data_IF_142653487779
#
_entry.id   IF_142653487779
#
_cell.length_a   1.000
_cell.length_b   1.000
_cell.length_c   1.000
_cell.angle_alpha   90.00
_cell.angle_beta   90.00
_cell.angle_gamma   90.00
#
_symmetry.space_group_name_H-M   'P 1'
#
loop_
_entity.id
_entity.type
_entity.pdbx_description
1 polymer ?
#
# COMPACT_ATOMS: atom_id res chain seq x y z
N UNK A 1 11.69 10.88 -2.25
CA UNK A 1 10.19 10.04 -2.13
C UNK A 1 10.74 9.62 -4.04
N UNK A 2 11.00 10.18 -5.02
CA UNK A 2 11.26 10.07 -6.42
C UNK A 2 11.56 8.44 -6.42
N UNK A 3 12.62 8.00 -5.89
CA UNK A 3 13.39 6.33 -5.97
C UNK A 3 12.65 5.63 -5.68
N UNK A 4 11.35 5.81 -4.79
CA UNK A 4 10.46 5.12 -3.75
C UNK A 4 9.38 4.91 -5.15
N UNK A 5 8.75 6.31 -4.99
CA UNK A 5 7.32 5.97 -6.48
C UNK A 5 8.02 5.33 -7.52
N UNK A 6 9.31 5.67 -8.41
CA UNK A 6 9.27 4.74 -9.53
C UNK A 6 9.47 3.49 -8.89
N UNK A 7 10.06 2.86 -7.38
CA UNK A 7 10.41 1.34 -7.28
C UNK A 7 8.68 0.86 -7.20
N UNK A 8 7.80 1.88 -6.72
CA UNK A 8 6.46 1.17 -7.34
C UNK A 8 5.88 0.88 -8.19
N UNK A 9 6.17 1.92 -9.22
CA UNK A 9 5.60 2.35 -10.72
C UNK A 9 6.35 1.25 -11.78
N UNK A 10 7.59 1.24 -11.71
CA UNK A 10 8.10 0.35 -12.82
C UNK A 10 8.28 -0.86 -13.16
N UNK A 11 7.37 -1.57 -11.86
CA UNK A 11 7.36 -3.00 -12.42
C UNK A 11 5.68 -3.12 -13.40
N UNK A 12 6.06 -4.36 -13.91
CA UNK A 12 4.94 -4.66 -15.11
C UNK A 12 4.71 -6.46 -14.65
N UNK A 13 3.50 -6.36 -14.25
CA UNK A 13 2.61 -7.46 -13.81
C UNK A 13 1.68 -7.90 -13.04
N UNK A 14 1.69 -9.08 -12.72
CA UNK A 14 0.52 -9.39 -11.90
C UNK A 14 1.22 -9.84 -10.74
N UNK A 15 0.63 -9.85 -9.19
CA UNK A 15 0.72 -10.30 -8.00
C UNK A 15 -0.61 -11.08 -7.78
N UNK A 16 -0.49 -12.20 -7.48
CA UNK A 16 -2.09 -12.50 -6.98
C UNK A 16 -1.65 -12.75 -5.47
N UNK A 17 -2.88 -12.77 -4.79
CA UNK A 17 -2.30 -13.13 -3.01
C UNK A 17 -3.51 -12.83 -2.59
N UNK A 18 -3.64 -12.56 -1.35
CA UNK A 18 -4.85 -12.47 -0.36
C UNK A 18 -4.47 -11.54 0.92
N UNK A 19 -5.78 -10.96 1.10
CA UNK A 19 -5.78 -10.45 2.27
C UNK A 19 -6.60 -11.57 3.76
N UNK A 20 -5.73 -11.43 4.49
CA UNK A 20 -5.98 -12.47 5.90
C UNK A 20 -6.84 -11.55 6.80
N UNK A 21 -7.24 -11.75 8.04
CA UNK A 21 -7.59 -10.89 8.72
C UNK A 21 -8.87 -12.25 9.49
N UNK A 22 -8.35 -12.31 11.19
CA UNK A 22 -9.18 -13.29 11.78
C UNK A 22 -9.97 -14.11 10.71
N UNK A 23 -8.93 -15.54 10.63
CA UNK A 23 -9.15 -16.48 9.95
C UNK A 23 -9.13 -16.56 8.71
N UNK A 24 -9.99 -15.50 8.59
CA UNK A 24 -10.71 -15.05 6.30
C UNK A 24 -9.72 -14.72 5.79
N UNK A 25 -10.07 -15.77 4.63
CA UNK A 25 -8.86 -15.37 3.33
C UNK A 25 -9.91 -14.88 2.23
N UNK A 26 -9.31 -13.61 1.89
CA UNK A 26 -10.03 -13.28 0.58
C UNK A 26 -8.92 -13.02 -0.38
N UNK A 27 -9.40 -13.43 -1.43
CA UNK A 27 -8.45 -13.49 -2.65
C UNK A 27 -8.35 -11.54 -2.93
N UNK A 28 -7.43 -11.39 -3.53
CA UNK A 28 -6.64 -10.02 -4.05
C UNK A 28 -5.54 -10.24 -5.54
N UNK A 29 -5.88 -9.71 -6.10
CA UNK A 29 -4.94 -9.49 -7.23
C UNK A 29 -4.09 -7.83 -7.78
N UNK A 30 -3.05 -8.30 -7.68
CA UNK A 30 -2.10 -6.81 -7.99
C UNK A 30 -2.01 -6.77 -9.19
N UNK A 31 -2.69 -5.40 -9.83
CA UNK A 31 -1.67 -5.60 -11.34
C UNK A 31 -1.15 -4.00 -11.45
N UNK A 32 0.09 -4.13 -11.90
CA UNK A 32 0.84 -3.42 -12.04
C UNK A 32 1.50 -2.77 -13.44
N UNK A 33 1.00 -1.67 -14.30
CA UNK A 33 1.31 -1.49 -15.44
C UNK A 33 1.82 0.13 -15.25
N UNK A 34 3.31 0.11 -15.37
CA UNK A 34 3.89 1.99 -15.32
C UNK A 34 2.99 2.31 -14.05
N UNK A 35 2.65 3.50 -14.86
CA UNK A 35 1.86 4.50 -13.71
C UNK A 35 0.09 3.86 -12.79
N UNK A 36 -0.25 2.96 -13.92
CA UNK A 36 -1.19 1.84 -13.44
C UNK A 36 -1.23 1.42 -12.37
N UNK A 37 -2.05 1.11 -11.39
CA UNK A 37 -1.70 0.25 -10.29
C UNK A 37 -3.37 0.24 -10.02
N UNK A 38 -3.81 -1.61 -10.27
CA UNK A 38 -5.23 -2.26 -9.92
C UNK A 38 -5.09 -2.73 -8.88
N UNK A 39 -5.68 -2.65 -7.73
CA UNK A 39 -5.88 -3.86 -7.14
C UNK A 39 -7.25 -4.30 -7.32
N UNK A 40 -7.57 -5.96 -7.48
CA UNK A 40 -8.48 -6.38 -7.81
C UNK A 40 -9.10 -7.36 -6.45
N UNK A 41 -10.08 -7.46 -5.54
CA UNK A 41 -10.74 -8.02 -4.91
C UNK A 41 -11.71 -9.05 -4.99
N UNK A 42 -11.89 -10.05 -4.88
CA UNK A 42 -12.76 -11.46 -5.24
C UNK A 42 -14.03 -11.58 -3.79
N UNK A 43 -15.08 -11.08 -3.53
CA UNK A 43 -16.18 -11.19 -2.75
C UNK A 43 -17.37 -11.54 -3.35
N UNK A 44 -18.25 -12.80 -2.70
CA UNK A 44 -19.51 -12.56 -3.12
C UNK A 44 -19.48 -13.54 -4.42
N UNK A 45 -18.51 -14.02 -5.00
CA UNK A 45 -18.67 -13.77 -6.75
C UNK A 45 -18.40 -13.34 -7.24
N UNK A 46 -17.85 -11.68 -7.32
CA UNK A 46 -17.70 -10.92 -7.65
C UNK A 46 -16.82 -10.50 -7.81
N UNK A 47 -15.92 -9.72 -9.01
CA UNK A 47 -14.58 -8.94 -8.71
C UNK A 47 -14.91 -7.34 -8.63
N UNK A 48 -14.35 -6.78 -7.55
CA UNK A 48 -14.36 -5.28 -7.39
C UNK A 48 -12.73 -5.10 -7.65
N UNK A 49 -12.92 -3.54 -8.39
CA UNK A 49 -11.82 -3.05 -8.23
C UNK A 49 -11.21 -1.56 -7.68
N UNK A 50 -10.18 -1.61 -7.21
CA UNK A 50 -9.66 -0.22 -7.14
C UNK A 50 -8.31 0.32 -8.09
N UNK A 51 -8.90 1.18 -9.00
CA UNK A 51 -7.72 1.58 -10.08
C UNK A 51 -6.93 2.93 -9.61
N UNK A 52 -5.63 2.90 -9.49
CA UNK A 52 -4.78 4.26 -9.23
C UNK A 52 -4.18 4.41 -10.38
N UNK A 53 -4.65 5.88 -10.82
CA UNK A 53 -3.58 6.23 -12.12
C UNK A 53 -3.27 7.23 -11.37
N UNK A 54 -1.18 7.27 -11.76
CA UNK A 54 -0.01 8.02 -11.38
C UNK A 54 0.01 9.21 -12.30
N UNK A 55 -0.29 10.55 -12.39
CA UNK A 55 -0.09 11.14 -13.15
C UNK A 55 0.78 12.46 -12.39
N UNK A 56 1.78 13.20 -13.04
CA UNK A 56 2.66 14.51 -12.72
C UNK A 56 2.33 14.82 -11.05
N UNK A 57 2.71 13.34 -10.46
CA UNK A 57 2.64 14.01 -8.77
C UNK A 57 1.28 13.89 -8.61
N UNK A 58 0.20 13.61 -9.06
CA UNK A 58 -1.26 13.10 -8.63
C UNK A 58 -1.23 11.86 -9.02
N UNK A 59 -2.71 11.46 -7.41
CA UNK A 59 -3.15 10.07 -7.81
C UNK A 59 -4.44 10.18 -8.21
N UNK A 60 -5.16 10.06 -9.30
CA UNK A 60 -6.25 9.93 -9.80
C UNK A 60 -6.65 8.35 -9.27
N UNK A 61 -7.71 8.16 -8.55
CA UNK A 61 -8.69 7.14 -8.11
C UNK A 61 -9.88 6.89 -8.95
N UNK A 62 -10.02 5.62 -9.35
CA UNK A 62 -11.16 5.31 -9.84
C UNK A 62 -11.82 3.72 -8.87
N UNK A 63 -13.41 3.38 -9.00
CA UNK A 63 -13.51 1.81 -8.75
C UNK A 63 -14.12 1.56 -10.01
N UNK A 64 -13.81 0.20 -9.54
CA UNK A 64 -13.78 -0.86 -11.02
C UNK A 64 -15.07 -1.76 -10.24
N UNK A 65 -16.65 -1.87 -11.38
CA UNK A 65 -17.26 -3.05 -11.36
C UNK A 65 -17.63 -3.61 -12.60
N UNK A 66 -17.99 -4.60 -12.58
CA UNK A 66 -17.65 -5.44 -14.00
C UNK A 66 -17.75 -4.93 -15.45
N UNK A 67 -15.92 -4.32 -14.61
CA UNK A 67 -15.31 -3.99 -16.06
C UNK A 67 -15.56 -2.30 -16.50
N UNK A 68 -16.25 -1.65 -15.53
CA UNK A 68 -16.75 -0.59 -15.44
C UNK A 68 -15.70 0.39 -14.83
N UNK A 69 -15.13 1.24 -14.95
CA UNK A 69 -14.09 2.08 -14.36
C UNK A 69 -15.71 3.41 -14.17
N UNK A 70 -15.73 3.76 -12.69
CA UNK A 70 -16.23 5.30 -12.28
C UNK A 70 -15.14 6.00 -11.56
N UNK A 71 -15.18 7.08 -11.20
CA UNK A 71 -14.51 8.10 -10.75
C UNK A 71 -14.78 7.53 -8.93
N UNK A 72 -13.82 7.31 -8.69
CA UNK A 72 -13.86 6.92 -6.83
C UNK A 72 -14.38 8.19 -5.78
N UNK A 73 -15.25 7.58 -5.61
CA UNK A 73 -15.87 8.61 -4.61
C UNK A 73 -15.40 9.09 -3.70
N UNK A 74 -15.13 10.50 -3.19
CA UNK A 74 -13.74 10.59 -1.98
C UNK A 74 -14.54 10.59 -0.84
N UNK A 75 -15.41 10.24 -0.56
CA UNK A 75 -16.10 9.60 1.10
C UNK A 75 -15.43 8.40 1.54
N UNK A 76 -15.24 7.37 0.31
CA UNK A 76 -15.12 6.33 0.52
C UNK A 76 -13.57 5.75 0.50
N UNK A 77 -12.97 7.01 0.76
CA UNK A 77 -11.22 7.09 0.63
C UNK A 77 -10.86 6.04 2.58
N UNK A 78 -11.88 6.42 3.39
CA UNK A 78 -11.51 5.61 4.69
C UNK A 78 -11.96 4.98 4.82
N UNK A 79 -12.66 4.23 3.74
CA UNK A 79 -13.53 2.52 3.67
C UNK A 79 -12.74 2.07 4.37
N UNK A 80 -12.92 0.67 4.96
CA UNK A 80 -12.25 -0.64 4.82
C UNK A 80 -12.64 -1.50 4.06
N UNK A 81 -11.47 -1.98 3.26
CA UNK A 81 -11.91 -3.32 2.23
C UNK A 81 -12.14 -4.32 2.59
N UNK A 82 -13.28 -5.25 2.43
CA UNK A 82 -13.77 -6.30 2.59
C UNK A 82 -13.20 -7.04 4.21
N UNK A 83 -13.69 -6.22 5.00
CA UNK A 83 -14.19 -6.66 6.60
C UNK A 83 -12.25 -7.12 6.92
N UNK A 84 -11.35 -5.59 6.48
CA UNK A 84 -10.07 -5.78 6.52
C UNK A 84 -9.84 -4.34 7.43
N UNK A 85 -8.01 -4.06 8.53
CA UNK A 85 -8.23 -3.15 8.61
C UNK A 85 -7.79 -1.87 7.57
N UNK A 86 -7.13 -2.33 6.49
CA UNK A 86 -6.79 -1.80 5.02
C UNK A 86 -7.52 -0.86 5.11
N UNK A 87 -7.55 0.14 4.13
CA UNK A 87 -8.82 0.84 3.97
C UNK A 87 -8.17 1.34 2.46
N UNK A 88 -8.96 2.37 1.66
CA UNK A 88 -8.75 2.68 0.42
C UNK A 88 -7.43 3.49 0.17
N UNK A 89 -7.52 4.67 1.14
CA UNK A 89 -6.35 5.75 1.83
C UNK A 89 -5.49 4.75 1.83
N UNK A 90 -5.58 3.81 2.91
CA UNK A 90 -3.90 2.77 2.60
C UNK A 90 -2.97 2.70 1.23
N UNK A 91 -4.42 1.89 1.04
CA UNK A 91 -3.73 1.46 -0.82
C UNK A 91 -4.10 2.04 -1.83
N UNK A 92 -3.65 3.36 -1.34
CA UNK A 92 -3.63 4.53 -2.20
C UNK A 92 -2.41 5.05 -2.28
N UNK A 93 -1.46 4.86 -1.51
CA UNK A 93 -0.27 5.46 -1.24
C UNK A 93 -0.17 7.03 -1.12
N UNK A 94 -0.99 7.62 -1.28
CA UNK A 94 -1.46 9.12 -1.12
C UNK A 94 -0.42 9.67 -0.62
N UNK A 95 -0.18 9.67 0.51
CA UNK A 95 1.02 10.32 1.07
C UNK A 95 2.56 10.25 0.32
N UNK A 96 2.74 9.38 -0.43
CA UNK A 96 3.79 9.56 -1.71
C UNK A 96 4.07 10.66 -1.98
N UNK A 97 2.71 11.13 -2.67
CA UNK A 97 2.69 12.44 -3.32
C UNK A 97 2.88 13.71 -2.87
N UNK A 98 2.52 13.31 -1.61
CA UNK A 98 2.66 15.09 -0.23
C UNK A 98 3.72 16.20 -1.19
N UNK A 99 3.88 17.22 -0.83
CA UNK A 99 4.98 17.74 -0.92
C UNK A 99 5.79 18.67 -0.38
N UNK A 100 5.34 18.31 1.06
CA UNK A 100 6.12 18.49 2.24
C UNK A 100 6.57 16.74 3.21
N UNK A 101 7.51 16.58 2.94
CA UNK A 101 8.49 15.53 2.65
C UNK A 101 9.59 16.09 3.24
N UNK A 102 10.16 15.56 4.34
CA UNK A 102 11.87 15.85 4.75
C UNK A 102 12.14 14.41 5.81
N UNK A 103 13.66 14.54 5.40
CA UNK A 103 14.37 13.33 5.99
C UNK A 103 15.03 13.63 7.26
N UNK A 104 13.89 12.67 8.44
CA UNK A 104 14.03 13.37 9.51
C UNK A 104 14.90 12.92 10.36
N UNK A 105 15.35 11.61 9.73
CA UNK A 105 16.42 10.61 10.42
C UNK A 105 17.16 9.58 9.97
N UNK A 106 17.63 8.68 10.31
CA UNK A 106 17.77 7.14 10.18
C UNK A 106 17.30 5.98 11.45
N UNK A 107 17.85 4.71 10.51
CA UNK A 107 16.53 4.21 11.93
C UNK A 107 16.89 2.54 11.22
N UNK A 108 16.57 1.63 11.97
CA UNK A 108 16.67 -0.26 11.88
C UNK A 108 15.79 -0.26 11.65
N UNK A 109 14.56 -1.10 10.77
CA UNK A 109 14.20 -1.80 10.53
C UNK A 109 14.33 -3.21 10.75
N UNK A 110 14.13 -4.15 11.45
CA UNK A 110 14.93 -5.25 11.02
C UNK A 110 16.05 -6.00 10.69
N UNK A 111 17.11 -4.99 11.33
CA UNK A 111 18.68 -4.76 11.54
C UNK A 111 18.69 -4.72 9.62
N UNK A 112 17.90 -3.96 9.31
CA UNK A 112 18.35 -2.67 8.08
C UNK A 112 18.20 -1.49 8.19
N UNK A 113 19.29 -1.19 7.55
CA UNK A 113 19.49 0.31 7.71
C UNK A 113 18.23 1.33 6.94
N UNK A 114 17.60 2.09 7.32
CA UNK A 114 16.60 3.18 6.63
C UNK A 114 16.55 4.68 6.92
N UNK A 115 16.21 5.13 5.68
CA UNK A 115 16.62 6.75 6.08
C UNK A 115 14.57 6.77 6.62
N UNK A 116 14.66 7.46 7.74
CA UNK A 116 13.22 7.73 8.20
C UNK A 116 12.70 9.33 7.74
N UNK A 117 11.78 9.54 7.36
CA UNK A 117 10.76 10.37 6.00
C UNK A 117 9.61 11.21 7.23
N UNK A 118 9.76 11.83 6.83
CA UNK A 118 8.43 12.67 7.59
C UNK A 118 7.70 13.43 6.31
N UNK A 119 6.55 13.37 6.49
CA UNK A 119 5.39 13.75 5.08
C UNK A 119 4.31 13.84 6.11
N UNK A 120 4.05 15.55 5.26
CA UNK A 120 2.53 16.20 6.27
C UNK A 120 1.90 16.32 4.97
N UNK A 121 0.62 15.67 5.55
CA UNK A 121 -0.41 16.20 4.32
C UNK A 121 -0.89 17.75 4.64
N UNK A 122 -1.11 17.90 2.92
CA UNK A 122 -1.09 19.65 2.53
C UNK A 122 -2.75 20.01 2.98
N UNK A 123 -3.84 18.90 2.68
CA UNK A 123 -4.78 19.03 2.66
C UNK A 123 -5.55 18.43 4.15
N UNK A 124 -6.92 18.42 4.04
CA UNK A 124 -7.94 18.13 4.89
C UNK A 124 -8.34 16.70 4.80
N UNK A 125 -7.72 16.57 3.94
CA UNK A 125 -8.40 15.08 3.12
C UNK A 125 -7.72 13.91 3.86
N UNK A 126 -9.07 12.94 3.54
CA UNK A 126 -8.16 11.18 4.44
C UNK A 126 -8.16 11.61 6.02
N UNK A 127 -7.72 10.30 6.60
CA UNK A 127 -7.42 10.22 8.07
C UNK A 127 -6.20 10.56 8.37
N UNK A 128 -5.07 10.50 7.93
CA UNK A 128 -3.68 11.20 7.91
C UNK A 128 -3.23 12.37 7.81
N UNK A 129 -3.30 12.74 9.27
CA UNK A 129 -2.36 14.29 8.90
C UNK A 129 -0.68 14.14 8.92
N UNK A 130 -0.16 13.32 9.58
CA UNK A 130 1.49 13.18 9.11
C UNK A 130 1.51 11.79 9.10
N UNK A 131 2.04 11.25 8.38
CA UNK A 131 2.80 10.06 7.93
C UNK A 131 4.38 9.92 7.63
N UNK A 132 4.98 9.17 8.87
CA UNK A 132 6.39 8.25 8.33
C UNK A 132 6.43 7.69 7.72
N UNK A 133 7.76 7.45 7.12
CA UNK A 133 7.93 6.52 5.74
C UNK A 133 9.36 5.92 6.77
N UNK A 134 9.90 4.50 6.45
CA UNK A 134 11.29 3.76 6.63
C UNK A 134 11.29 3.51 5.37
N UNK A 135 12.56 3.96 4.73
CA UNK A 135 12.93 3.14 3.08
C UNK A 135 14.50 2.31 3.56
N UNK A 136 14.63 1.72 2.92
CA UNK A 136 16.07 1.25 3.03
C UNK A 136 16.99 2.17 2.20
N UNK A 137 17.99 1.79 2.55
CA UNK A 137 18.97 2.66 2.08
C UNK A 137 19.51 2.46 0.77
N UNK A 138 19.69 1.04 0.76
CA UNK A 138 20.48 0.43 -0.81
C UNK A 138 19.17 0.39 -1.10
N UNK A 139 18.00 0.36 -1.43
CA UNK A 139 16.94 -0.77 -2.51
C UNK A 139 15.70 0.26 -2.42
N UNK A 140 15.86 1.40 -1.78
CA UNK A 140 14.61 2.15 -1.88
C UNK A 140 13.66 1.73 -2.05
N UNK A 141 13.47 0.32 -0.68
CA UNK A 141 12.17 -0.47 -0.68
C UNK A 141 11.45 0.00 0.31
N UNK A 142 10.19 0.33 0.21
CA UNK A 142 9.15 0.91 1.93
C UNK A 142 9.34 -0.05 2.61
N UNK A 143 9.59 0.01 3.91
CA UNK A 143 9.79 -1.33 4.93
C UNK A 143 9.20 -1.02 5.84
N UNK A 144 8.56 0.14 6.22
CA UNK A 144 7.72 0.45 7.62
C UNK A 144 6.79 1.94 6.99
N UNK A 145 5.62 2.16 7.37
CA UNK A 145 4.72 3.17 7.48
C UNK A 145 3.99 3.26 8.83
N UNK A 146 3.85 4.80 9.15
CA UNK A 146 3.19 4.89 10.35
C UNK A 146 1.99 5.99 9.81
N UNK A 147 0.93 6.05 10.24
CA UNK A 147 0.02 7.04 9.85
C UNK A 147 -0.92 7.94 11.01
N UNK A 148 -0.94 9.09 11.35
CA UNK A 148 -1.01 9.90 12.45
C UNK A 148 -2.44 10.74 12.19
N UNK A 149 -3.28 10.92 13.00
CA UNK A 149 -3.77 12.00 13.26
C UNK A 149 -3.83 13.37 13.23
N UNK A 150 -4.74 14.39 13.19
CA UNK A 150 -4.77 15.42 13.40
C UNK A 150 -3.95 16.00 15.11
N UNK A 151 -4.27 15.15 16.16
CA UNK A 151 -4.05 15.22 17.27
C UNK A 151 -2.53 14.23 17.80
N UNK A 152 -1.92 14.09 16.41
CA UNK A 152 -0.92 13.36 16.72
C UNK A 152 -0.60 11.35 17.51
N UNK A 153 -1.90 11.19 16.94
CA UNK A 153 -2.13 9.88 17.79
C UNK A 153 -1.91 8.54 16.53
N UNK A 154 -1.37 7.74 17.02
CA UNK A 154 -1.10 6.93 15.85
C UNK A 154 -2.19 6.15 15.47
N UNK A 155 -2.77 5.81 14.24
CA UNK A 155 -3.88 5.42 13.95
C UNK A 155 -3.33 4.24 13.12
N UNK A 156 -2.61 3.64 12.41
CA UNK A 156 -1.71 2.58 11.92
C UNK A 156 -0.58 2.35 11.87
N UNK A 157 -0.09 1.23 11.98
CA UNK A 157 1.19 0.88 10.88
C UNK A 157 1.50 -0.09 10.65
N UNK A 158 1.90 -0.03 8.81
CA UNK A 158 2.48 -1.23 8.32
C UNK A 158 3.73 -1.72 8.03
N UNK A 159 3.72 -2.94 8.00
CA UNK A 159 5.19 -3.53 8.30
C UNK A 159 5.35 -4.85 7.31
N UNK A 160 6.37 -4.05 6.14
CA UNK A 160 7.11 -5.06 5.52
C UNK A 160 7.55 -6.21 6.09
N UNK A 161 7.27 -7.49 6.34
CA UNK A 161 7.45 -8.88 7.41
C UNK A 161 8.47 -9.37 5.91
N UNK A 162 7.85 -9.13 4.64
CA UNK A 162 8.94 -10.01 3.67
C UNK A 162 9.06 -9.70 2.27
N UNK A 163 9.95 -9.98 1.61
CA UNK A 163 10.31 -9.60 0.24
C UNK A 163 10.05 -10.43 -0.62
N UNK A 164 10.13 -10.59 -1.67
CA UNK A 164 10.47 -11.43 -3.07
C UNK A 164 11.22 -11.23 -3.87
N UNK A 165 12.13 -12.04 -4.99
CA UNK A 165 13.07 -11.39 -6.20
C UNK A 165 12.20 -11.70 -7.31
N UNK A 166 11.38 -10.68 -7.84
CA UNK A 166 10.91 -10.96 -9.33
C UNK A 166 11.49 -9.53 -10.17
N UNK A 167 12.29 -10.63 -11.38
CA UNK A 167 12.84 -10.72 -12.34
C UNK A 167 14.25 -8.96 -11.90
N UNK A 168 14.75 -9.51 -11.07
CA UNK A 168 15.77 -8.74 -10.47
C UNK A 168 15.41 -7.81 -9.39
N UNK A 169 14.07 -7.45 -9.32
CA UNK A 169 13.81 -6.61 -8.41
C UNK A 169 12.91 -6.94 -6.89
N UNK A 170 13.30 -6.20 -6.28
CA UNK A 170 12.54 -6.81 -4.21
C UNK A 170 11.33 -5.94 -4.40
N UNK A 171 10.32 -7.54 -4.36
CA UNK A 171 9.09 -6.84 -4.65
C UNK A 171 8.13 -7.60 -3.47
N UNK A 172 6.75 -7.00 -2.63
CA UNK A 172 6.57 -7.06 -1.65
C UNK A 172 5.76 -8.21 -1.61
N UNK A 173 6.69 -9.30 -0.04
CA UNK A 173 5.66 -10.92 -0.42
C UNK A 173 4.65 -10.79 0.97
N UNK A 174 4.84 -9.95 1.78
CA UNK A 174 4.33 -9.87 3.18
C UNK A 174 4.46 -8.83 3.80
N UNK A 175 3.26 -8.50 4.29
CA UNK A 175 3.13 -6.90 5.04
C UNK A 175 2.04 -7.19 5.68
N UNK A 176 1.91 -6.96 7.37
CA UNK A 176 1.34 -6.42 8.43
C UNK A 176 0.57 -5.18 8.49
N UNK A 177 -0.50 -5.09 8.78
CA UNK A 177 -1.04 -4.05 8.83
C UNK A 177 -1.85 -3.62 10.47
N UNK A 178 -1.25 -2.82 11.56
CA UNK A 178 -2.00 -2.96 12.47
C UNK A 178 -3.01 -1.87 12.58
N UNK A 179 -3.83 -1.80 13.13
CA UNK A 179 -4.83 -0.59 13.57
C UNK A 179 -4.59 -0.51 15.07
N UNK A 180 -4.09 0.86 15.64
CA UNK A 180 -4.41 1.34 16.81
C UNK A 180 -5.45 1.92 17.33
N UNK A 181 -5.89 1.41 18.67
CA UNK A 181 -6.79 2.47 19.41
C UNK A 181 -5.79 3.93 19.67
N UNK A 182 -6.47 4.93 19.05
CA UNK A 182 -6.03 6.62 19.33
C UNK A 182 -5.73 6.82 20.74
N UNK A 183 -4.40 6.99 20.63
CA UNK A 183 -4.41 7.85 22.23
C UNK A 183 -3.27 5.93 23.03
N UNK A 184 -3.62 5.14 22.47
CA UNK A 184 -3.30 4.10 23.70
C UNK A 184 -2.13 3.44 23.42
N UNK A 185 -2.28 3.87 21.78
CA UNK A 185 -0.97 2.17 21.06
C UNK A 185 -1.43 1.23 21.85
N UNK A 186 -3.19 1.04 22.08
CA UNK A 186 -3.09 -0.84 21.93
C UNK A 186 -3.25 -1.04 20.72
N UNK A 187 -3.07 -2.50 20.29
CA UNK A 187 -3.41 -2.81 18.53
C UNK A 187 -5.03 -2.94 18.98
N UNK A 188 -5.94 -3.15 18.32
CA UNK A 188 -7.30 -3.40 18.02
C UNK A 188 -7.53 -4.32 17.09
N UNK A 189 -6.65 -4.60 15.79
CA UNK A 189 -6.67 -5.08 14.34
C UNK A 189 -5.67 -5.67 14.09
N UNK A 190 -5.54 -6.42 13.49
CA UNK A 190 -4.00 -6.93 11.92
C UNK A 190 -4.85 -7.99 11.12
N UNK A 191 -4.64 -6.51 10.22
CA UNK A 191 -4.65 -7.56 8.86
C UNK A 191 -3.43 -8.05 7.85
N UNK A 192 -3.64 -9.03 7.43
CA UNK A 192 -1.93 -9.75 6.73
C UNK A 192 -2.21 -8.65 4.73
N UNK A 193 -1.11 -8.91 4.22
CA UNK A 193 -1.34 -8.65 3.26
C UNK A 193 -0.27 -9.46 2.47
N UNK A 194 -0.59 -11.06 1.57
CA UNK A 194 -0.03 -12.14 1.48
C UNK A 194 0.06 -12.10 -0.41
N UNK A 195 1.56 -12.16 -0.90
CA UNK A 195 1.40 -12.49 -2.61
C UNK A 195 2.31 -13.18 -2.66
N UNK A 196 1.77 -14.00 -3.49
CA UNK A 196 2.88 -15.63 -4.51
C UNK A 196 4.21 -15.15 -5.16
N UNK A 197 4.54 -15.30 -5.76
CA UNK A 197 5.80 -15.26 -6.44
C UNK A 197 4.86 -15.87 -7.80
N UNK A 198 5.19 -14.39 -8.86
CA UNK A 198 4.71 -14.87 -10.27
C UNK A 198 4.89 -16.42 -10.90
N UNK A 199 4.01 -17.29 -11.31
CA UNK A 199 4.97 -18.40 -11.88
C UNK A 199 5.70 -17.76 -13.22
N UNK A 200 6.68 -18.29 -14.00
CA UNK A 200 7.14 -18.06 -14.60
C UNK A 200 6.52 -18.78 -15.89
N UNK A 201 5.97 -17.18 -16.81
CA UNK A 201 4.72 -18.21 -17.50
C UNK A 201 5.29 -19.11 -18.66
N UNK A 202 5.23 -20.63 -18.82
CA UNK A 202 5.38 -21.13 -19.96
C UNK A 202 5.25 -20.70 -20.69
N UNK A 203 6.87 -20.59 -21.65
CA UNK A 203 6.72 -20.11 -23.05
C UNK A 203 6.22 -21.38 -23.46
N UNK A 204 4.83 -20.94 -24.12
CA UNK A 204 4.48 -21.99 -25.17
C UNK A 204 5.01 -21.87 -26.08
N UNK A 205 6.31 -23.21 -26.90
CA UNK A 205 6.95 -23.03 -27.78
C UNK A 205 6.25 -23.33 -29.25
N UNK A 206 6.17 -22.05 -29.61
CA UNK A 206 6.14 -22.16 -31.34
C UNK A 206 6.76 -23.25 -31.97
#
# INVERSE_FOLDING_TARGET
LEGIRLGTTLQHGKLDGHIRKDGKRTPLSLHLKGEDITFQFHTNNTWSGFHMQLQEGEAKLYETEQGKATPFPPKKIGEAIINSDVTYEDLSLRFLYWKDAEVVGEDKIKMQSCYKLRLRNPGKDGRYALVYIWVHKKYGALMQVAGYDVQGRLLKRFHVTDLMTVDKMQTLKKMNVETYEAGTNKVTGITYLEFKKPSKAKRRGL
#
